data_IF_449989429796
#
_entry.id   IF_449989429796
#
_cell.length_a   1.000
_cell.length_b   1.000
_cell.length_c   1.000
_cell.angle_alpha   90.00
_cell.angle_beta   90.00
_cell.angle_gamma   90.00
#
_symmetry.space_group_name_H-M   'P 1'
#
loop_
_entity.id
_entity.type
_entity.pdbx_description
1 polymer ?
#
# COMPACT_ATOMS: atom_id res chain seq x y z
N UNK A 1 43.12 -11.88 4.12
CA UNK A 1 41.35 -11.50 4.79
C UNK A 1 40.77 -10.74 4.36
N UNK A 2 40.01 -11.64 3.50
CA UNK A 2 38.64 -10.76 3.13
C UNK A 2 37.42 -11.02 4.05
N UNK A 3 37.18 -9.54 4.00
CA UNK A 3 36.18 -9.06 4.81
C UNK A 3 34.99 -10.23 4.15
N UNK A 4 34.29 -10.95 4.55
CA UNK A 4 32.42 -11.63 3.68
C UNK A 4 31.74 -10.05 4.12
N UNK A 5 31.67 -9.13 3.46
CA UNK A 5 30.70 -8.21 3.66
C UNK A 5 29.64 -9.20 3.20
N UNK A 6 28.50 -9.60 4.34
CA UNK A 6 27.32 -9.98 4.03
C UNK A 6 26.63 -9.23 3.30
N UNK A 7 25.91 -9.29 2.85
CA UNK A 7 24.33 -9.04 1.69
C UNK A 7 23.39 -9.45 3.19
N UNK A 8 23.53 -8.87 3.87
CA UNK A 8 21.84 -8.71 4.71
C UNK A 8 21.07 -9.32 4.02
N UNK A 9 20.44 -10.55 3.42
CA UNK A 9 19.33 -10.59 2.80
C UNK A 9 18.10 -10.05 3.44
N UNK A 10 17.54 -9.01 2.53
CA UNK A 10 16.28 -8.42 3.14
C UNK A 10 15.44 -10.03 3.56
N UNK A 11 14.71 -9.88 4.05
CA UNK A 11 14.09 -11.00 4.67
C UNK A 11 12.26 -10.42 3.15
N UNK A 12 12.33 -10.83 2.31
CA UNK A 12 11.34 -10.90 1.42
C UNK A 12 10.19 -10.84 2.34
N UNK A 13 9.53 -9.50 2.60
CA UNK A 13 8.07 -9.60 3.00
C UNK A 13 7.31 -10.42 1.63
N UNK A 14 6.64 -11.80 2.40
CA UNK A 14 5.89 -13.04 0.79
C UNK A 14 5.15 -11.49 0.68
N UNK A 15 5.06 -11.43 -0.68
CA UNK A 15 4.09 -10.52 -1.63
C UNK A 15 3.48 -11.44 -2.50
N UNK A 16 1.99 -11.80 -2.90
CA UNK A 16 1.52 -12.85 -3.76
C UNK A 16 0.52 -12.25 -4.31
N UNK A 17 0.20 -12.52 -5.63
CA UNK A 17 -1.12 -12.54 -6.25
C UNK A 17 -1.59 -13.72 -6.42
N UNK A 18 -2.65 -13.90 -6.06
CA UNK A 18 -3.39 -15.36 -6.26
C UNK A 18 -4.66 -15.17 -7.70
N UNK A 19 -4.68 -14.49 -7.74
CA UNK A 19 -5.57 -14.07 -9.09
C UNK A 19 -4.59 -13.86 -10.87
N UNK A 20 -3.28 -13.94 -10.52
CA UNK A 20 -2.69 -14.11 -11.93
C UNK A 20 -1.92 -12.89 -12.05
N UNK A 21 -2.87 -11.33 -11.64
CA UNK A 21 -2.04 -10.33 -11.87
C UNK A 21 -0.96 -9.79 -11.37
N UNK A 22 -0.26 -8.86 -12.60
CA UNK A 22 1.27 -8.48 -11.98
C UNK A 22 0.82 -7.40 -10.80
N UNK A 23 2.24 -7.20 -10.30
CA UNK A 23 2.10 -6.45 -9.27
C UNK A 23 3.72 -5.57 -9.08
N UNK A 24 4.06 -4.54 -8.57
CA UNK A 24 4.93 -4.14 -7.81
C UNK A 24 4.77 -3.13 -6.82
N UNK A 25 5.90 -3.43 -6.08
CA UNK A 25 6.08 -3.12 -4.56
C UNK A 25 6.96 -2.20 -4.72
N UNK A 26 7.00 -0.32 -4.16
CA UNK A 26 7.94 0.68 -4.47
C UNK A 26 7.90 1.09 -2.68
N UNK A 27 9.54 1.31 -2.35
CA UNK A 27 9.62 2.23 -1.16
C UNK A 27 9.74 3.07 -1.16
N UNK A 28 9.49 4.18 -0.48
CA UNK A 28 10.32 5.71 -0.66
C UNK A 28 9.95 6.06 1.09
N UNK A 29 11.30 6.23 1.46
CA UNK A 29 11.75 6.89 2.54
C UNK A 29 12.01 7.74 2.78
N UNK A 30 12.35 8.95 1.66
CA UNK A 30 12.92 10.31 2.04
C UNK A 30 11.83 10.81 0.53
N UNK A 31 12.57 12.28 1.07
CA UNK A 31 11.70 13.21 0.10
C UNK A 31 11.32 14.77 1.24
N UNK A 32 10.06 15.20 0.17
CA UNK A 32 10.36 16.82 0.62
C UNK A 32 9.32 16.90 1.99
N UNK A 33 7.93 15.91 1.74
CA UNK A 33 6.87 16.05 2.81
C UNK A 33 6.76 15.22 4.20
N UNK A 34 7.77 14.73 4.53
CA UNK A 34 7.91 13.53 5.58
C UNK A 34 6.69 13.93 6.43
N UNK A 35 6.20 12.77 7.17
CA UNK A 35 4.87 12.47 8.14
C UNK A 35 5.56 13.26 9.29
N UNK A 36 5.40 14.28 10.27
CA UNK A 36 5.91 14.87 11.42
C UNK A 36 6.47 13.22 12.43
N UNK A 37 7.43 13.49 13.20
CA UNK A 37 7.37 12.44 13.80
C UNK A 37 6.91 11.86 14.60
N UNK A 38 5.87 12.92 15.37
CA UNK A 38 4.84 12.35 16.22
C UNK A 38 3.80 11.61 14.97
N UNK A 39 3.61 11.97 13.97
CA UNK A 39 2.91 10.77 13.41
C UNK A 39 3.28 9.56 12.75
N UNK A 40 4.30 9.54 12.64
CA UNK A 40 5.31 8.54 12.01
C UNK A 40 4.99 7.55 13.26
N UNK A 41 5.23 7.97 14.59
CA UNK A 41 4.99 7.43 16.26
C UNK A 41 3.53 6.76 16.13
N UNK A 42 2.69 7.23 15.60
CA UNK A 42 1.30 6.76 15.67
C UNK A 42 1.25 5.15 14.71
N UNK A 43 0.15 4.37 15.60
CA UNK A 43 -0.04 3.28 15.07
C UNK A 43 -0.93 3.01 14.60
N UNK A 44 -1.19 3.52 13.01
CA UNK A 44 -2.21 3.64 11.89
C UNK A 44 -1.43 3.58 10.27
N UNK A 45 -1.82 3.42 9.67
CA UNK A 45 -2.06 3.29 8.02
C UNK A 45 -2.97 4.28 7.41
N UNK A 46 -2.52 5.56 6.57
CA UNK A 46 -3.26 5.97 5.69
C UNK A 46 -2.83 5.27 4.16
N UNK A 47 -4.13 5.15 3.29
CA UNK A 47 -3.98 4.25 2.23
C UNK A 47 -5.09 5.56 1.38
N UNK A 48 -4.26 5.55 0.09
CA UNK A 48 -4.89 6.65 -1.28
C UNK A 48 -4.71 5.95 -1.97
N UNK A 49 -5.93 5.78 -2.80
CA UNK A 49 -6.05 5.50 -4.39
C UNK A 49 -5.86 7.06 -4.97
N UNK A 50 -4.81 6.26 -6.19
CA UNK A 50 -4.36 7.66 -6.70
C UNK A 50 -4.77 7.92 -8.30
N UNK A 51 -4.52 6.62 -9.07
CA UNK A 51 -4.81 6.87 -10.38
C UNK A 51 -5.60 5.23 -11.00
N UNK A 52 -6.19 5.68 -11.88
CA UNK A 52 -6.51 4.52 -13.11
C UNK A 52 -7.70 3.39 -12.38
N UNK A 53 -8.05 3.91 -11.43
CA UNK A 53 -9.08 3.00 -10.86
C UNK A 53 -10.56 3.48 -11.40
N UNK A 54 -11.31 2.01 -11.67
CA UNK A 54 -12.66 2.38 -12.17
C UNK A 54 -13.22 0.92 -11.56
N UNK A 55 -13.57 0.36 -10.59
CA UNK A 55 -13.45 -0.57 -9.74
C UNK A 55 -14.20 -0.71 -8.57
N UNK A 56 -14.51 -1.97 -8.22
CA UNK A 56 -15.17 -2.18 -7.21
C UNK A 56 -13.99 -2.84 -6.05
N UNK A 57 -13.52 -1.79 -4.88
CA UNK A 57 -12.28 -2.43 -4.26
C UNK A 57 -12.51 -2.92 -2.69
N UNK A 58 -11.95 -3.86 -2.89
CA UNK A 58 -12.45 -4.66 -1.39
C UNK A 58 -11.03 -5.29 -0.26
N UNK A 59 -10.83 -4.27 0.79
CA UNK A 59 -9.68 -4.45 1.58
C UNK A 59 -9.93 -4.95 2.64
N UNK A 60 -9.45 -6.06 2.78
CA UNK A 60 -9.20 -7.04 4.47
C UNK A 60 -7.76 -6.89 5.08
N UNK A 61 -7.38 -6.50 6.16
CA UNK A 61 -6.28 -6.81 7.18
C UNK A 61 -6.74 -7.57 8.58
N UNK A 62 -5.82 -8.87 8.05
CA UNK A 62 -5.59 -9.99 8.85
C UNK A 62 -7.41 -10.52 9.06
N UNK A 63 -7.79 -10.80 7.69
CA UNK A 63 -8.96 -11.10 7.51
C UNK A 63 -10.60 -10.47 8.15
N UNK A 64 -10.38 -9.13 8.31
CA UNK A 64 -11.03 -8.47 8.94
C UNK A 64 -11.35 -7.24 7.79
N UNK A 65 -12.44 -7.24 7.53
CA UNK A 65 -13.06 -6.00 6.17
C UNK A 65 -13.20 -4.63 6.91
N UNK A 66 -12.17 -3.88 6.27
CA UNK A 66 -11.71 -2.26 6.25
C UNK A 66 -12.41 -1.74 5.40
N UNK A 67 -12.17 -1.88 4.38
CA UNK A 67 -13.19 -1.23 3.13
C UNK A 67 -13.50 -2.24 1.73
N UNK A 68 -14.67 -1.59 1.34
CA UNK A 68 -15.65 -2.28 0.35
C UNK A 68 -16.47 -0.85 -0.10
N UNK A 69 -15.95 -0.34 -1.43
CA UNK A 69 -16.68 0.60 -2.05
C UNK A 69 -16.07 0.57 -3.73
N UNK A 70 -16.72 1.45 -4.80
CA UNK A 70 -16.50 1.56 -5.71
C UNK A 70 -15.68 2.25 -5.90
N UNK A 71 -14.37 2.42 -5.95
CA UNK A 71 -12.83 3.33 -6.27
C UNK A 71 -13.23 3.54 -7.93
N UNK A 72 -13.35 5.24 -8.04
CA UNK A 72 -13.25 5.86 -9.52
C UNK A 72 -12.43 7.01 -9.33
N UNK A 73 -11.09 7.07 -9.93
CA UNK A 73 -10.08 7.85 -10.08
C UNK A 73 -10.44 8.66 -11.09
N UNK A 74 -9.90 10.23 -11.04
CA UNK A 74 -9.67 10.98 -12.27
C UNK A 74 -8.41 11.07 -12.78
N UNK A 75 -7.85 10.39 -13.78
CA UNK A 75 -6.82 10.63 -13.61
C UNK A 75 -6.05 12.11 -14.82
N UNK A 76 -7.36 13.13 -15.03
CA UNK A 76 -7.04 14.62 -15.06
C UNK A 76 -6.83 15.16 -13.61
N UNK A 77 -7.49 14.67 -12.19
CA UNK A 77 -7.04 15.38 -11.45
C UNK A 77 -6.25 14.21 -10.10
N UNK A 78 -5.12 13.58 -10.40
CA UNK A 78 -4.81 12.90 -9.47
C UNK A 78 -4.38 12.83 -8.23
N UNK A 79 -4.76 14.38 -7.87
CA UNK A 79 -4.47 14.76 -6.21
C UNK A 79 -6.03 14.55 -5.77
N UNK A 80 -7.01 14.60 -6.66
CA UNK A 80 -8.61 13.77 -6.56
C UNK A 80 -8.45 12.92 -5.58
N UNK A 81 -8.01 12.50 -3.57
CA UNK A 81 -8.13 11.20 -3.64
C UNK A 81 -9.29 10.67 -3.69
N UNK A 82 -9.99 10.12 -4.13
CA UNK A 82 -11.32 9.29 -4.56
C UNK A 82 -12.35 8.74 -3.28
N UNK A 83 -11.00 7.95 -2.14
CA UNK A 83 -10.78 7.70 -1.06
C UNK A 83 -9.78 7.61 -0.43
N UNK A 84 -10.24 7.78 1.01
CA UNK A 84 -8.44 7.56 1.83
C UNK A 84 -8.93 6.47 3.23
N UNK A 85 -8.26 5.93 3.07
CA UNK A 85 -8.95 4.68 4.38
C UNK A 85 -7.71 4.89 5.33
N UNK A 86 -7.92 5.66 7.03
CA UNK A 86 -7.58 5.20 8.23
C UNK A 86 -7.70 4.01 8.26
N UNK A 87 -6.28 3.44 8.60
CA UNK A 87 -6.06 1.54 9.42
C UNK A 87 -5.40 2.43 10.35
N UNK A 88 -6.50 1.84 11.87
CA UNK A 88 -5.88 1.75 12.93
C UNK A 88 -5.04 0.12 13.33
N UNK A 89 -3.32 0.36 14.15
CA UNK A 89 -3.05 -1.10 14.32
C UNK A 89 -3.05 -1.14 15.20
N UNK A 90 -3.32 -2.82 15.94
CA UNK A 90 -3.89 -2.76 17.35
C UNK A 90 -2.92 -3.66 17.81
N UNK A 91 -1.31 -3.12 17.92
CA UNK A 91 0.05 -3.72 17.97
C UNK A 91 0.39 -5.38 17.90
N UNK A 92 -0.53 -6.46 16.81
CA UNK A 92 -0.18 -7.31 16.65
C UNK A 92 1.56 -7.30 15.81
N UNK A 93 1.82 -8.40 15.68
CA UNK A 93 3.30 -8.55 15.22
C UNK A 93 3.36 -8.39 13.90
N UNK A 94 2.04 -9.11 13.08
CA UNK A 94 2.21 -8.73 11.49
C UNK A 94 0.66 -7.87 11.26
N UNK A 95 0.43 -7.31 10.03
CA UNK A 95 -0.51 -7.55 9.12
C UNK A 95 -0.63 -7.93 8.27
N UNK A 96 -1.54 -8.51 7.72
CA UNK A 96 -1.63 -8.78 6.02
C UNK A 96 -2.81 -8.32 5.77
N UNK A 97 -2.45 -7.68 4.45
CA UNK A 97 -3.08 -6.85 3.76
C UNK A 97 -3.96 -7.86 2.19
N UNK A 98 -5.47 -8.10 2.43
CA UNK A 98 -5.82 -8.47 1.57
C UNK A 98 -6.78 -7.63 0.46
N UNK A 99 -5.99 -7.19 -1.23
CA UNK A 99 -6.60 -6.26 -1.73
C UNK A 99 -7.44 -7.44 -2.92
N UNK A 100 -8.76 -6.84 -3.24
CA UNK A 100 -9.34 -7.16 -4.22
C UNK A 100 -10.16 -6.38 -5.49
N UNK A 101 -9.92 -6.16 -6.79
CA UNK A 101 -10.58 -5.86 -7.22
C UNK A 101 -11.52 -6.64 -8.19
N UNK A 102 -12.44 -6.64 -7.77
CA UNK A 102 -13.90 -7.19 -7.97
C UNK A 102 -14.51 -7.05 -9.60
N UNK A 103 -14.70 -6.36 -10.07
CA UNK A 103 -14.74 -6.30 -11.37
C UNK A 103 -13.69 -6.42 -12.41
N UNK A 104 -12.36 -5.84 -12.18
CA UNK A 104 -11.13 -6.35 -12.67
C UNK A 104 -10.57 -7.77 -12.27
N UNK A 105 -11.04 -8.69 -11.30
CA UNK A 105 -10.58 -9.76 -11.18
C UNK A 105 -9.36 -9.56 -10.46
N UNK A 106 -9.03 -8.99 -10.21
CA UNK A 106 -7.63 -8.93 -9.73
C UNK A 106 -7.31 -8.90 -7.49
N UNK A 107 -6.16 -9.70 -7.50
CA UNK A 107 -6.35 -9.32 -6.36
C UNK A 107 -4.05 -9.19 -6.11
N UNK A 108 -4.52 -8.80 -4.46
CA UNK A 108 -3.19 -9.23 -3.99
C UNK A 108 -2.75 -9.04 -2.78
N UNK A 109 -2.12 -9.95 -2.10
CA UNK A 109 -1.74 -10.58 -0.78
C UNK A 109 -0.50 -9.30 -0.11
N UNK A 110 -0.46 -8.41 0.76
CA UNK A 110 0.71 -8.31 1.33
C UNK A 110 1.07 -7.87 2.85
N UNK A 111 2.13 -8.17 3.32
CA UNK A 111 2.49 -7.85 4.79
C UNK A 111 2.39 -6.51 4.78
N UNK A 112 2.18 -5.70 6.01
CA UNK A 112 1.99 -4.14 6.01
C UNK A 112 3.86 -3.67 6.97
N UNK A 113 4.61 -2.69 5.92
CA UNK A 113 5.74 -3.05 6.59
C UNK A 113 5.72 -1.53 7.53
N UNK A 114 5.32 -1.89 8.92
CA UNK A 114 5.32 -0.83 9.74
C UNK A 114 6.27 0.09 9.99
N UNK A 115 7.11 0.16 8.90
CA UNK A 115 8.18 1.11 9.00
C UNK A 115 8.31 2.06 8.03
N UNK A 116 6.58 2.35 7.57
CA UNK A 116 6.26 3.21 6.63
C UNK A 116 4.80 3.39 7.33
N UNK A 117 4.32 4.41 7.34
CA UNK A 117 2.36 4.59 7.56
C UNK A 117 1.85 5.46 6.18
N UNK A 118 2.31 5.40 5.26
CA UNK A 118 1.27 5.41 3.54
C UNK A 118 1.66 4.87 2.72
N UNK A 119 0.42 4.08 2.51
CA UNK A 119 0.53 3.21 1.11
C UNK A 119 -0.36 4.22 0.04
N UNK A 120 0.23 4.07 -1.09
CA UNK A 120 -0.38 4.54 -2.13
C UNK A 120 -0.53 3.50 -3.34
N UNK A 121 -1.51 3.48 -3.73
CA UNK A 121 -2.24 2.22 -4.56
C UNK A 121 -2.52 2.75 -6.34
N UNK A 122 -2.00 2.78 -6.97
CA UNK A 122 -2.09 3.09 -8.87
C UNK A 122 -2.38 1.56 -9.59
N UNK A 123 -3.70 1.56 -10.32
CA UNK A 123 -3.53 0.92 -11.29
C UNK A 123 -3.66 0.73 -13.03
N UNK A 124 -2.24 0.50 -13.58
CA UNK A 124 -2.02 0.82 -14.69
C UNK A 124 -1.75 -0.34 -15.57
N UNK A 125 -1.95 -0.86 -16.54
CA UNK A 125 -2.18 -1.50 -17.33
C UNK A 125 -2.02 -2.97 -16.96
N UNK A 126 -3.02 -2.92 -16.19
CA UNK A 126 -3.36 -4.17 -15.34
C UNK A 126 -2.80 -4.90 -14.55
N UNK A 127 -1.74 -3.91 -13.97
CA UNK A 127 -0.54 -4.37 -12.85
C UNK A 127 -1.11 -2.98 -11.45
N UNK A 128 -1.06 -3.64 -10.48
CA UNK A 128 -1.28 -2.86 -8.85
C UNK A 128 0.33 -2.55 -9.18
N UNK A 129 0.13 -0.99 -8.33
CA UNK A 129 1.68 -0.60 -7.86
C UNK A 129 1.18 -0.02 -6.61
N UNK A 130 1.99 -0.83 -5.56
CA UNK A 130 1.78 -0.41 -4.10
C UNK A 130 3.10 0.64 -3.55
N UNK A 131 2.80 1.53 -3.58
CA UNK A 131 4.15 2.65 -2.81
C UNK A 131 3.94 2.76 -1.35
N UNK A 132 4.80 1.86 -0.48
CA UNK A 132 4.89 1.91 0.89
C UNK A 132 5.64 3.67 0.77
N UNK A 133 5.14 4.85 1.61
CA UNK A 133 5.86 5.92 2.25
C UNK A 133 5.37 6.41 3.61
N UNK A 134 6.62 7.53 3.80
CA UNK A 134 6.44 8.05 5.25
C UNK A 134 6.29 9.62 4.45
N UNK A 135 5.86 10.05 3.01
CA UNK A 135 5.72 10.91 3.22
C UNK A 135 4.11 11.51 2.71
N UNK A 136 3.39 12.28 3.08
CA UNK A 136 2.66 12.89 2.51
C UNK A 136 2.44 13.24 1.42
N UNK A 137 1.85 13.27 -0.01
CA UNK A 137 1.81 14.04 -1.01
C UNK A 137 0.98 15.22 -0.85
N UNK A 138 1.35 16.39 -0.71
CA UNK A 138 0.59 17.29 -0.71
C UNK A 138 1.07 18.17 -1.96
N UNK A 139 0.14 18.97 -2.88
CA UNK A 139 0.09 19.66 -3.66
C UNK A 139 -0.30 21.13 -3.05
#
# INVERSE_FOLDING_TARGET
MCSICGCKGYKQLTQKSTCGNEFEIQYIRSGKYLLPQKERDKNYFLIYFESHFNDKIKIKVNQNEIFNKQVITNDKRPDDYSDRIMYKMDGKNEYIMDIQGIDSNTCLNLTLDKKYRVMYFFYYQNKWIVRFSNELRIN
#
